data_IF_464039644250
#
_entry.id   IF_464039644250
#
_cell.length_a   1.000
_cell.length_b   1.000
_cell.length_c   1.000
_cell.angle_alpha   90.00
_cell.angle_beta   90.00
_cell.angle_gamma   90.00
#
_symmetry.space_group_name_H-M   'P 1'
#
loop_
_entity.id
_entity.type
_entity.pdbx_description
1 polymer ?
#
# COMPACT_ATOMS: atom_id res chain seq x y z
N UNK A 1 0.81 24.24 -19.38
CA UNK A 1 1.48 24.29 -20.06
C UNK A 1 1.51 25.50 -20.29
N UNK A 2 2.50 26.49 -20.87
CA UNK A 2 2.70 27.78 -21.29
C UNK A 2 1.84 27.62 -22.49
N UNK A 3 1.41 29.12 -22.78
CA UNK A 3 0.80 29.43 -24.19
C UNK A 3 1.25 29.65 -25.25
N UNK A 4 0.68 29.04 -26.57
CA UNK A 4 1.30 29.00 -27.47
C UNK A 4 2.17 30.70 -28.23
N UNK A 5 1.32 31.42 -27.56
CA UNK A 5 2.38 32.63 -27.48
C UNK A 5 3.42 32.60 -27.09
N UNK A 6 3.16 32.22 -25.58
CA UNK A 6 4.94 32.09 -24.68
C UNK A 6 5.65 31.16 -25.59
N UNK A 7 5.47 29.95 -26.02
CA UNK A 7 6.16 29.32 -26.83
C UNK A 7 6.91 29.73 -27.91
N UNK A 8 6.46 30.26 -28.96
CA UNK A 8 7.11 30.97 -29.62
C UNK A 8 8.19 32.46 -29.38
N UNK A 9 7.34 32.94 -28.42
CA UNK A 9 8.85 34.10 -27.61
C UNK A 9 10.03 33.06 -27.37
N UNK A 10 10.03 32.06 -26.72
CA UNK A 10 10.53 31.43 -26.36
C UNK A 10 11.88 30.60 -27.47
N UNK A 11 11.27 30.55 -28.56
CA UNK A 11 12.03 29.67 -29.57
C UNK A 11 12.73 31.09 -30.07
N UNK A 12 12.17 32.58 -29.81
CA UNK A 12 13.28 33.41 -30.57
C UNK A 12 14.21 33.46 -30.06
N UNK A 13 14.15 33.49 -28.73
CA UNK A 13 15.30 33.83 -27.77
C UNK A 13 16.62 33.08 -27.47
N UNK A 14 16.06 31.57 -27.67
CA UNK A 14 16.90 30.32 -27.93
C UNK A 14 16.51 29.63 -28.67
N UNK A 15 16.61 29.10 -29.85
CA UNK A 15 16.34 27.88 -30.67
C UNK A 15 16.13 26.56 -30.27
N UNK A 16 15.38 26.27 -30.34
CA UNK A 16 15.20 24.69 -29.81
C UNK A 16 15.08 25.00 -28.04
N UNK A 17 14.12 25.85 -27.46
CA UNK A 17 13.63 26.17 -26.00
C UNK A 17 11.93 25.33 -26.06
N UNK A 18 11.57 25.13 -26.96
CA UNK A 18 9.86 24.71 -26.54
C UNK A 18 10.23 22.96 -26.71
N UNK A 19 11.27 22.47 -27.43
CA UNK A 19 11.72 20.82 -27.68
C UNK A 19 11.90 20.81 -26.13
N UNK A 20 13.37 21.38 -25.48
CA UNK A 20 13.88 21.20 -24.20
C UNK A 20 12.80 21.24 -23.41
N UNK A 21 11.94 22.37 -23.23
CA UNK A 21 10.90 22.51 -22.24
C UNK A 21 9.49 21.46 -22.18
N UNK A 22 9.65 20.60 -23.28
CA UNK A 22 8.71 19.33 -23.74
C UNK A 22 9.18 17.97 -22.96
N UNK A 23 10.66 18.20 -23.13
CA UNK A 23 11.58 16.71 -22.79
C UNK A 23 11.61 17.05 -21.02
N UNK A 24 12.01 17.99 -21.05
CA UNK A 24 11.84 18.50 -19.13
C UNK A 24 10.60 18.23 -18.56
N UNK A 25 9.75 18.35 -19.22
CA UNK A 25 8.17 18.20 -18.73
C UNK A 25 8.11 16.54 -18.62
N UNK A 26 8.26 15.95 -20.12
CA UNK A 26 7.74 14.53 -19.99
C UNK A 26 8.99 13.35 -19.08
N UNK A 27 10.19 13.96 -19.08
CA UNK A 27 11.25 13.13 -18.05
C UNK A 27 10.35 13.55 -16.89
N UNK A 28 10.16 14.51 -16.22
CA UNK A 28 9.59 14.63 -14.68
C UNK A 28 8.47 14.23 -14.45
N UNK A 29 7.85 14.21 -15.75
CA UNK A 29 6.32 13.17 -15.29
C UNK A 29 6.75 11.78 -15.60
N UNK A 30 7.41 11.08 -16.63
CA UNK A 30 7.63 9.28 -16.33
C UNK A 30 8.65 9.89 -15.08
N UNK A 31 9.52 10.42 -14.54
CA UNK A 31 10.27 9.84 -13.30
C UNK A 31 9.36 9.98 -12.08
N UNK A 32 8.54 10.81 -11.99
CA UNK A 32 7.59 10.84 -11.09
C UNK A 32 6.36 9.41 -11.24
N UNK A 33 6.01 9.55 -11.65
CA UNK A 33 5.26 8.38 -12.02
C UNK A 33 6.04 7.19 -12.11
N UNK A 34 7.16 6.65 -12.27
CA UNK A 34 7.99 5.37 -12.04
C UNK A 34 8.42 5.46 -10.70
N UNK A 35 8.38 6.89 -10.11
CA UNK A 35 8.85 6.62 -8.72
C UNK A 35 7.57 6.26 -7.40
N UNK A 36 6.19 6.64 -8.21
CA UNK A 36 4.87 6.13 -7.31
C UNK A 36 4.74 4.72 -7.33
N UNK A 37 5.13 4.25 -8.75
CA UNK A 37 4.48 3.15 -9.19
C UNK A 37 5.95 2.12 -8.17
N UNK A 38 7.12 2.33 -8.39
CA UNK A 38 7.79 1.94 -7.20
C UNK A 38 7.51 1.86 -5.87
N UNK A 39 6.94 3.14 -5.47
CA UNK A 39 6.38 3.03 -3.70
C UNK A 39 5.21 1.73 -3.43
N UNK A 40 3.76 2.09 -4.64
CA UNK A 40 3.11 1.43 -4.38
C UNK A 40 3.22 -0.29 -4.80
N UNK A 41 4.60 -0.91 -5.14
CA UNK A 41 5.16 -2.01 -5.15
C UNK A 41 5.48 -2.04 -4.35
N UNK A 42 6.38 -1.18 -3.33
CA UNK A 42 6.97 -1.43 -2.06
C UNK A 42 5.93 -1.92 -0.66
N UNK A 43 5.00 -0.90 -1.02
CA UNK A 43 3.87 -1.08 -0.01
C UNK A 43 3.00 -2.32 -0.34
N UNK A 44 2.60 -3.15 -1.32
CA UNK A 44 1.93 -3.89 -1.79
C UNK A 44 3.10 -5.23 -1.39
N UNK A 45 4.38 -5.05 -1.32
CA UNK A 45 4.86 -6.25 -1.35
C UNK A 45 4.98 -6.64 0.37
N UNK A 46 5.13 -5.31 1.00
CA UNK A 46 5.33 -5.42 2.47
C UNK A 46 3.61 -5.95 2.83
N UNK A 47 2.37 -5.35 2.36
CA UNK A 47 1.11 -5.69 2.97
C UNK A 47 1.09 -7.47 2.65
N UNK A 48 1.55 -7.96 1.10
CA UNK A 48 1.71 -9.51 0.91
C UNK A 48 2.29 -10.04 1.79
N UNK A 49 3.56 -9.42 2.96
CA UNK A 49 4.33 -10.21 3.38
C UNK A 49 3.30 -10.15 4.62
N UNK A 50 2.88 -9.40 5.20
CA UNK A 50 2.05 -9.60 6.14
C UNK A 50 1.23 -10.31 5.79
N UNK A 51 -0.05 -10.15 5.20
CA UNK A 51 -0.73 -11.16 5.12
C UNK A 51 -0.19 -12.34 4.88
N UNK A 52 0.96 -13.06 4.68
CA UNK A 52 1.64 -14.43 4.58
C UNK A 52 1.69 -14.74 5.69
N UNK A 53 2.35 -14.20 6.41
CA UNK A 53 2.76 -14.07 7.90
C UNK A 53 1.22 -13.95 9.10
N UNK A 54 0.44 -13.10 8.10
CA UNK A 54 -0.91 -13.75 9.77
C UNK A 54 -1.48 -15.02 9.27
N UNK A 55 -1.65 -15.53 7.43
CA UNK A 55 -2.16 -16.65 7.51
C UNK A 55 -1.62 -17.86 7.94
N UNK A 56 0.05 -17.51 7.79
CA UNK A 56 0.27 -18.96 8.70
C UNK A 56 0.30 -19.08 10.18
N UNK A 57 0.34 -17.87 10.72
CA UNK A 57 -0.15 -17.56 12.11
C UNK A 57 -1.34 -18.42 12.64
N UNK A 58 -2.21 -17.81 11.84
CA UNK A 58 -3.99 -18.41 12.05
C UNK A 58 -4.16 -19.92 11.84
N UNK A 59 -3.20 -20.34 10.54
CA UNK A 59 -3.10 -21.84 10.60
C UNK A 59 -2.89 -22.56 11.67
N UNK A 60 -1.31 -22.23 12.47
CA UNK A 60 -0.82 -22.78 13.39
C UNK A 60 -1.91 -22.87 13.98
N UNK A 61 -2.66 -21.66 14.57
CA UNK A 61 -3.77 -21.25 15.86
C UNK A 61 -4.86 -22.47 15.25
N UNK A 62 -5.04 -22.31 14.33
CA UNK A 62 -6.55 -23.42 14.10
C UNK A 62 -6.18 -24.62 14.73
N UNK A 63 -4.72 -25.27 13.88
CA UNK A 63 -4.21 -27.09 14.18
C UNK A 63 -4.00 -26.61 16.04
N UNK A 64 -3.46 -25.95 16.36
CA UNK A 64 -3.24 -25.78 17.96
C UNK A 64 -4.82 -26.10 18.59
N UNK A 65 -5.43 -25.03 18.37
CA UNK A 65 -7.04 -25.02 19.26
C UNK A 65 -7.80 -27.13 18.60
N UNK A 66 -7.40 -27.08 17.31
CA UNK A 66 -8.26 -28.28 17.14
C UNK A 66 -7.21 -30.13 17.75
N UNK A 67 -6.10 -29.75 18.00
CA UNK A 67 -5.37 -30.65 19.03
C UNK A 67 -5.67 -30.69 20.15
N UNK A 68 -5.71 -29.28 20.87
CA UNK A 68 -5.99 -28.92 22.36
C UNK A 68 -7.60 -29.72 22.35
N UNK A 69 -8.72 -29.67 21.92
CA UNK A 69 -10.12 -30.11 21.80
C UNK A 69 -9.84 -32.11 21.52
N UNK A 70 -9.25 -32.43 20.68
CA UNK A 70 -8.71 -33.75 21.32
C UNK A 70 -8.22 -34.70 22.31
N UNK A 71 -7.32 -34.14 22.92
CA UNK A 71 -6.92 -34.02 24.18
C UNK A 71 -8.08 -33.64 25.55
N UNK A 72 -9.07 -33.30 24.92
CA UNK A 72 -10.05 -33.41 26.15
C UNK A 72 -10.29 -31.68 26.98
N UNK A 73 -9.58 -30.70 26.58
CA UNK A 73 -9.25 -29.67 27.26
C UNK A 73 -9.82 -28.23 26.46
N UNK A 74 -11.39 -28.39 26.70
CA UNK A 74 -12.33 -27.60 25.74
C UNK A 74 -11.92 -26.33 25.82
N UNK A 75 -11.33 -25.64 27.61
CA UNK A 75 -11.32 -24.34 28.01
C UNK A 75 -10.11 -23.97 27.05
N UNK A 76 -8.74 -24.70 27.15
CA UNK A 76 -7.80 -24.29 26.94
C UNK A 76 -7.78 -24.15 24.95
N UNK A 77 -8.65 -24.61 24.36
CA UNK A 77 -9.36 -24.78 23.12
C UNK A 77 -9.59 -23.75 22.46
N UNK A 78 -10.61 -23.45 23.49
CA UNK A 78 -11.77 -22.27 23.15
C UNK A 78 -10.56 -20.51 22.94
N UNK A 79 -10.10 -21.14 24.31
CA UNK A 79 -9.38 -19.80 24.37
C UNK A 79 -8.17 -19.18 23.42
N UNK A 80 -7.18 -20.57 22.62
CA UNK A 80 -6.63 -20.71 21.76
C UNK A 80 -7.91 -20.12 20.40
N UNK A 81 -8.27 -20.74 19.78
CA UNK A 81 -9.23 -20.55 19.11
C UNK A 81 -10.33 -18.71 18.85
N UNK A 82 -10.03 -18.34 20.37
CA UNK A 82 -10.11 -16.52 20.48
C UNK A 82 -9.84 -15.71 19.50
N UNK A 83 -8.32 -15.95 19.57
CA UNK A 83 -6.96 -15.00 19.03
C UNK A 83 -7.43 -14.78 17.61
N UNK A 84 -7.68 -16.04 16.87
CA UNK A 84 -7.70 -16.16 14.96
C UNK A 84 -9.13 -15.48 15.15
N UNK A 85 -9.99 -15.87 15.41
CA UNK A 85 -11.68 -15.28 15.52
C UNK A 85 -11.36 -14.08 15.61
N UNK A 86 -11.00 -13.23 16.29
CA UNK A 86 -10.86 -11.78 16.60
C UNK A 86 -10.12 -11.33 15.51
N UNK A 87 -8.94 -11.92 15.24
CA UNK A 87 -8.61 -10.97 13.64
C UNK A 87 -9.56 -11.29 12.71
N UNK A 88 -10.31 -12.31 12.20
CA UNK A 88 -10.76 -12.18 11.01
C UNK A 88 -12.25 -11.53 11.56
N UNK A 89 -13.03 -11.17 12.43
CA UNK A 89 -13.31 -10.12 12.73
C UNK A 89 -12.83 -9.07 12.27
N UNK A 90 -11.83 -8.65 12.91
CA UNK A 90 -11.47 -7.37 12.53
C UNK A 90 -11.14 -7.68 10.86
N UNK A 91 -10.66 -8.41 10.04
CA UNK A 91 -10.66 -8.51 9.26
C UNK A 91 -12.09 -7.82 7.87
N UNK A 92 -13.27 -8.49 8.76
CA UNK A 92 -14.67 -8.50 7.91
C UNK A 92 -14.90 -6.91 8.37
N UNK A 93 -14.52 -6.56 9.12
CA UNK A 93 -15.19 -5.21 9.50
C UNK A 93 -14.33 -4.08 8.62
N UNK A 94 -14.79 -3.02 8.04
CA UNK A 94 -14.57 -2.25 6.89
C UNK A 94 -13.62 -1.22 7.58
N UNK A 95 -12.49 -0.90 7.96
CA UNK A 95 -11.90 0.03 8.40
C UNK A 95 -12.48 1.02 8.95
N UNK A 96 -13.48 2.01 9.32
CA UNK A 96 -13.98 2.77 9.64
C UNK A 96 -13.33 3.84 10.45
N UNK A 97 -12.25 4.54 10.16
CA UNK A 97 -11.69 5.56 10.38
C UNK A 97 -10.42 5.19 11.08
N UNK A 98 -9.45 6.26 9.65
CA UNK A 98 -8.29 6.72 10.07
C UNK A 98 -8.31 8.07 8.87
N UNK A 99 -9.30 8.59 8.82
CA UNK A 99 -8.74 10.34 8.62
C UNK A 99 -8.60 11.14 9.68
N UNK A 100 -7.57 11.44 9.63
CA UNK A 100 -6.15 12.71 9.97
C UNK A 100 -5.08 12.74 9.79
N UNK A 101 -4.69 12.81 8.53
CA UNK A 101 -4.36 14.19 8.28
C UNK A 101 -4.11 14.69 9.65
N UNK A 102 -2.20 14.91 9.66
CA UNK A 102 -2.00 15.86 10.02
C UNK A 102 -0.81 16.78 9.75
N UNK A 103 -1.11 18.08 9.33
CA UNK A 103 -0.41 18.61 7.95
C UNK A 103 1.08 18.92 8.35
N UNK A 104 1.33 19.26 6.76
CA UNK A 104 2.52 19.92 6.69
C UNK A 104 3.52 20.64 8.12
N UNK A 105 4.64 20.56 8.70
CA UNK A 105 5.46 21.60 8.84
C UNK A 105 6.94 21.46 8.02
#
# INVERSE_FOLDING_TARGET
MPSPQDMREYQAILPDAPERLFAIHESQTIGYTNRMDKLVEAEVKEAEAGRVAAVSLMVLCMIGSALFFAFGNPIAGGAFLSLPVLGFIKQLLPDRGSKTSKKAD
#
